data_IF_819716537842
#
_entry.id   IF_819716537842
#
_cell.length_a   1.000
_cell.length_b   1.000
_cell.length_c   1.000
_cell.angle_alpha   90.00
_cell.angle_beta   90.00
_cell.angle_gamma   90.00
#
_symmetry.space_group_name_H-M   'P 1'
#
loop_
_entity.id
_entity.type
_entity.pdbx_description
1 polymer ?
#
# COMPACT_ATOMS: atom_id res chain seq x y z
N UNK A 1 -20.47 32.80 -74.29
CA UNK A 1 -21.52 32.57 -73.48
C UNK A 1 -20.77 31.44 -72.66
N UNK A 2 -19.82 31.47 -71.54
CA UNK A 2 -19.09 30.03 -70.83
C UNK A 2 -20.21 29.91 -69.97
N UNK A 3 -20.80 28.86 -69.63
CA UNK A 3 -21.27 28.22 -68.18
C UNK A 3 -19.72 27.56 -67.48
N UNK A 4 -19.55 28.06 -66.48
CA UNK A 4 -18.59 27.29 -65.38
C UNK A 4 -19.15 25.86 -65.11
N UNK A 5 -18.28 25.21 -65.39
CA UNK A 5 -19.00 23.87 -64.52
C UNK A 5 -18.67 23.23 -63.56
N UNK A 6 -19.97 23.61 -62.98
CA UNK A 6 -20.38 22.92 -61.34
C UNK A 6 -19.99 21.17 -61.11
N UNK A 7 -19.48 20.79 -61.89
CA UNK A 7 -18.26 19.39 -61.51
C UNK A 7 -17.03 19.81 -61.01
N UNK A 8 -16.49 21.37 -61.08
CA UNK A 8 -15.66 21.56 -59.90
C UNK A 8 -15.95 21.32 -58.52
N UNK A 9 -17.01 22.29 -58.61
CA UNK A 9 -16.84 22.11 -57.14
C UNK A 9 -17.37 21.52 -56.33
N UNK A 10 -18.61 20.08 -57.15
CA UNK A 10 -18.87 19.00 -56.33
C UNK A 10 -17.75 17.90 -55.80
N UNK A 11 -16.18 18.49 -56.61
CA UNK A 11 -15.33 17.57 -56.10
C UNK A 11 -14.57 18.04 -55.54
N UNK A 12 -14.60 19.32 -55.02
CA UNK A 12 -13.43 20.31 -54.13
C UNK A 12 -14.47 20.33 -52.78
N UNK A 13 -15.82 19.83 -52.77
CA UNK A 13 -16.57 19.89 -51.73
C UNK A 13 -16.48 18.01 -51.19
N UNK A 14 -16.31 17.52 -51.90
CA UNK A 14 -16.15 16.36 -50.85
C UNK A 14 -14.39 15.70 -50.82
N UNK A 15 -13.46 16.98 -51.39
CA UNK A 15 -12.25 16.56 -50.70
C UNK A 15 -12.16 17.30 -49.70
N UNK A 16 -13.13 18.67 -48.99
CA UNK A 16 -12.88 19.46 -48.04
C UNK A 16 -13.47 18.69 -46.89
N UNK A 17 -14.76 18.22 -46.94
CA UNK A 17 -15.54 17.08 -46.26
C UNK A 17 -14.27 16.13 -45.67
N UNK A 18 -13.73 15.35 -46.86
CA UNK A 18 -12.86 14.22 -46.77
C UNK A 18 -11.60 14.32 -46.03
N UNK A 19 -10.88 16.11 -45.73
CA UNK A 19 -9.93 16.48 -45.49
C UNK A 19 -10.57 17.02 -43.54
N UNK A 20 -11.62 17.60 -43.26
CA UNK A 20 -12.47 17.65 -42.08
C UNK A 20 -12.85 16.45 -41.45
N UNK A 21 -12.88 15.53 -41.88
CA UNK A 21 -12.91 14.36 -41.40
C UNK A 21 -11.08 13.59 -40.79
N UNK A 22 -10.65 14.06 -41.71
CA UNK A 22 -9.12 13.53 -41.46
C UNK A 22 -8.59 14.34 -40.04
N UNK A 23 -8.90 15.92 -39.91
CA UNK A 23 -8.78 16.59 -39.06
C UNK A 23 -9.60 15.90 -37.60
N UNK A 24 -10.61 15.81 -37.93
CA UNK A 24 -11.41 15.40 -36.27
C UNK A 24 -11.05 14.08 -36.06
N UNK A 25 -10.52 13.34 -36.83
CA UNK A 25 -10.60 11.89 -36.53
C UNK A 25 -8.56 12.00 -35.69
N UNK A 26 -7.79 12.75 -36.22
CA UNK A 26 -6.65 13.22 -35.75
C UNK A 26 -6.95 13.80 -34.13
N UNK A 27 -7.64 14.60 -34.36
CA UNK A 27 -7.82 15.54 -33.00
C UNK A 27 -8.79 14.51 -31.98
N UNK A 28 -9.16 13.85 -32.54
CA UNK A 28 -9.90 13.00 -31.10
C UNK A 28 -8.85 11.97 -31.18
N UNK A 29 -8.03 11.11 -31.63
CA UNK A 29 -6.95 10.22 -31.60
C UNK A 29 -5.61 11.23 -30.38
N UNK A 30 -5.33 12.58 -30.87
CA UNK A 30 -4.50 13.27 -29.82
C UNK A 30 -5.23 13.77 -28.89
N UNK A 31 -6.36 13.79 -28.72
CA UNK A 31 -7.52 14.02 -27.18
C UNK A 31 -6.78 13.02 -26.52
N UNK A 32 -7.41 11.42 -26.86
CA UNK A 32 -7.26 10.13 -26.12
C UNK A 32 -5.91 9.95 -25.58
N UNK A 33 -5.00 10.01 -26.55
CA UNK A 33 -3.25 9.68 -26.53
C UNK A 33 -2.89 10.55 -25.24
N UNK A 34 -3.33 12.16 -25.32
CA UNK A 34 -3.19 12.93 -24.35
C UNK A 34 -4.19 12.45 -22.90
N UNK A 35 -5.01 12.10 -23.12
CA UNK A 35 -5.92 11.55 -21.82
C UNK A 35 -5.08 11.01 -21.03
N UNK A 36 -5.12 9.74 -21.75
CA UNK A 36 -4.19 8.35 -21.45
C UNK A 36 -2.82 8.92 -20.75
N UNK A 37 -1.81 9.63 -21.16
CA UNK A 37 -0.73 9.97 -20.87
C UNK A 37 -0.50 10.86 -19.06
N UNK A 38 -1.82 11.40 -19.40
CA UNK A 38 -2.36 12.18 -18.09
C UNK A 38 -2.72 12.02 -17.24
N UNK A 39 -3.41 10.31 -17.55
CA UNK A 39 -3.98 9.09 -16.23
C UNK A 39 -2.59 8.24 -15.70
N UNK A 40 -2.02 7.96 -16.66
CA UNK A 40 -0.36 7.56 -16.28
C UNK A 40 -0.28 8.37 -15.72
N UNK A 41 0.57 9.65 -16.17
CA UNK A 41 1.07 10.58 -14.99
C UNK A 41 0.65 10.49 -13.53
N UNK A 42 -0.58 10.97 -12.99
CA UNK A 42 -1.58 11.34 -11.55
C UNK A 42 -1.27 9.88 -11.28
N UNK A 43 -1.66 8.79 -11.58
CA UNK A 43 -1.31 6.89 -11.04
C UNK A 43 0.56 7.23 -10.34
N UNK A 44 1.03 7.42 -11.27
CA UNK A 44 2.55 7.07 -11.62
C UNK A 44 3.00 8.29 -10.10
N UNK A 45 2.73 9.00 -10.03
CA UNK A 45 3.03 10.41 -8.77
C UNK A 45 1.83 9.90 -7.65
N UNK A 46 0.87 9.30 -7.72
CA UNK A 46 -0.18 8.87 -6.78
C UNK A 46 1.25 7.86 -6.05
N UNK A 47 1.31 6.89 -7.20
CA UNK A 47 2.00 5.79 -6.15
C UNK A 47 3.23 6.12 -6.11
N UNK A 48 4.13 7.19 -6.31
CA UNK A 48 5.27 7.94 -5.34
C UNK A 48 4.87 8.47 -4.33
N UNK A 49 3.33 8.99 -4.10
CA UNK A 49 3.16 9.47 -2.68
C UNK A 49 2.47 8.98 -1.65
N UNK A 50 1.99 7.64 -2.11
CA UNK A 50 1.96 6.26 -1.26
C UNK A 50 3.56 5.86 -1.23
N UNK A 51 4.39 5.60 -1.42
CA UNK A 51 5.78 4.80 -1.57
C UNK A 51 6.53 6.39 -0.34
N UNK A 52 5.85 7.55 -0.51
CA UNK A 52 7.06 8.40 0.80
C UNK A 52 5.86 8.67 1.78
N UNK A 53 4.34 8.12 1.61
CA UNK A 53 3.88 7.74 2.61
C UNK A 53 4.02 7.02 3.83
N UNK A 54 4.56 6.24 4.05
CA UNK A 54 4.47 4.85 4.84
C UNK A 54 6.13 4.22 5.00
N UNK A 55 6.89 4.85 5.70
CA UNK A 55 8.74 4.42 5.97
C UNK A 55 8.22 3.44 6.60
N UNK A 56 8.88 2.16 6.36
CA UNK A 56 8.98 1.26 7.63
C UNK A 56 10.75 1.40 7.90
N UNK A 57 10.37 1.61 9.48
CA UNK A 57 11.76 2.39 9.76
C UNK A 57 12.27 1.15 10.86
N UNK A 58 13.54 1.08 10.98
CA UNK A 58 14.27 0.40 11.48
C UNK A 58 14.37 0.85 12.89
N UNK A 59 14.01 0.35 13.97
CA UNK A 59 13.76 0.93 15.39
C UNK A 59 15.00 0.57 16.31
N UNK A 60 15.14 -0.66 16.36
CA UNK A 60 16.20 -1.10 16.90
C UNK A 60 16.57 -2.48 16.48
N UNK A 61 18.12 -3.18 16.64
CA UNK A 61 18.41 -4.15 16.18
C UNK A 61 17.42 -5.45 16.40
N UNK A 62 17.02 -6.00 15.41
CA UNK A 62 16.23 -7.24 15.24
C UNK A 62 14.34 -6.38 15.39
N UNK A 63 14.91 -5.20 14.98
CA UNK A 63 12.99 -4.47 15.28
C UNK A 63 12.58 -4.10 14.03
N UNK A 64 12.31 -4.13 13.39
CA UNK A 64 11.18 -3.10 12.58
C UNK A 64 10.05 -2.63 12.88
N UNK A 65 9.70 -0.87 12.29
CA UNK A 65 8.34 -0.70 12.85
C UNK A 65 7.59 0.03 11.24
N UNK A 66 5.92 -0.50 11.46
CA UNK A 66 5.59 0.36 10.11
C UNK A 66 4.46 1.47 10.66
N UNK A 67 4.62 2.95 11.14
CA UNK A 67 3.59 3.41 11.36
C UNK A 67 2.55 4.11 10.19
N UNK A 68 1.44 3.60 10.55
CA UNK A 68 0.21 4.00 9.55
C UNK A 68 -0.64 5.33 10.18
N UNK A 69 -0.48 5.81 8.76
CA UNK A 69 -1.01 7.62 9.50
C UNK A 69 -2.11 7.73 8.24
N UNK A 70 -3.65 8.15 8.55
CA UNK A 70 -4.42 8.52 7.60
C UNK A 70 -5.16 7.10 7.03
N UNK A 71 -6.31 7.91 6.27
CA UNK A 71 -6.97 6.28 6.14
C UNK A 71 -6.07 5.76 5.27
N UNK A 72 -6.91 4.36 5.35
CA UNK A 72 -6.00 2.98 5.24
C UNK A 72 -7.55 2.91 3.84
N UNK A 73 -6.67 2.41 2.86
CA UNK A 73 -7.45 1.78 1.89
C UNK A 73 -6.89 0.30 1.67
N UNK A 74 -7.42 -1.02 0.54
CA UNK A 74 -6.75 -1.73 0.19
C UNK A 74 -5.64 -1.86 -0.32
N UNK A 75 -5.23 -1.25 -1.20
CA UNK A 75 -4.40 -1.19 -2.30
C UNK A 75 -3.18 -0.37 -1.37
N UNK A 76 -3.15 0.52 -0.67
CA UNK A 76 -2.14 1.14 -0.05
C UNK A 76 -1.94 -0.08 1.36
N UNK A 77 -3.34 -0.43 1.92
CA UNK A 77 -2.38 -1.53 2.92
C UNK A 77 -1.46 -2.51 2.63
N UNK A 78 -1.75 -3.03 1.05
CA UNK A 78 -0.86 -4.37 0.41
C UNK A 78 0.60 -3.80 0.12
N UNK A 79 0.50 -2.47 -0.26
CA UNK A 79 1.79 -1.65 -0.22
C UNK A 79 2.84 -1.90 0.83
N UNK A 80 2.23 -1.44 1.83
CA UNK A 80 2.73 -1.77 3.03
C UNK A 80 2.99 -2.62 4.37
N UNK A 81 1.95 -3.80 3.44
CA UNK A 81 2.60 -4.68 3.97
C UNK A 81 3.98 -5.64 3.18
N UNK A 82 3.51 -5.39 1.98
CA UNK A 82 5.10 -6.18 1.03
C UNK A 82 6.35 -5.54 1.61
N UNK A 83 6.06 -4.20 2.03
CA UNK A 83 7.55 -3.31 2.16
C UNK A 83 7.45 -3.97 3.63
N UNK A 84 6.73 -4.01 4.85
CA UNK A 84 7.16 -4.83 5.93
C UNK A 84 7.91 -5.94 6.00
N UNK A 85 7.34 -6.96 5.37
CA UNK A 85 7.75 -7.72 4.80
C UNK A 85 9.43 -8.34 4.26
N UNK A 86 9.52 -6.95 3.09
CA UNK A 86 11.24 -7.19 2.90
C UNK A 86 11.44 -6.37 3.87
N UNK A 87 11.59 -5.32 4.43
CA UNK A 87 11.94 -4.78 5.21
C UNK A 87 12.24 -5.79 6.45
N UNK A 88 11.86 -6.80 7.12
CA UNK A 88 12.07 -7.80 7.75
C UNK A 88 13.46 -8.79 7.34
N UNK A 89 13.63 -9.09 5.93
CA UNK A 89 14.58 -9.69 5.31
C UNK A 89 15.79 -8.44 5.29
N UNK A 90 15.72 -7.39 4.89
CA UNK A 90 17.08 -6.53 4.44
C UNK A 90 17.36 -5.94 5.77
N UNK A 91 16.54 -5.86 6.69
CA UNK A 91 17.40 -5.83 8.42
C UNK A 91 16.82 -6.40 9.10
N UNK A 92 17.15 -8.10 8.69
CA UNK A 92 17.30 -9.06 9.42
C UNK A 92 16.48 -9.08 10.90
N UNK A 93 15.11 -8.56 10.49
CA UNK A 93 14.30 -8.33 12.18
C UNK A 93 13.04 -9.46 11.97
N UNK A 94 13.30 -10.12 13.53
CA UNK A 94 12.86 -11.17 13.77
C UNK A 94 11.28 -10.40 14.75
N UNK A 95 11.37 -9.26 14.58
CA UNK A 95 10.07 -8.31 15.70
C UNK A 95 9.90 -7.41 14.18
N UNK A 96 8.24 -7.33 14.60
CA UNK A 96 7.61 -6.16 13.41
C UNK A 96 6.93 -5.33 14.41
N UNK A 97 6.54 -3.87 14.04
CA UNK A 97 5.34 -3.25 15.35
C UNK A 97 5.19 -2.46 13.96
N UNK A 98 3.64 -3.16 14.08
CA UNK A 98 2.64 -2.19 13.20
C UNK A 98 1.47 -1.31 13.58
N UNK A 99 2.09 0.18 13.82
CA UNK A 99 1.33 1.03 14.86
C UNK A 99 0.37 1.64 13.99
N UNK A 100 -0.87 1.92 14.36
CA UNK A 100 -1.82 2.06 14.07
C UNK A 100 -2.54 3.24 14.69
N UNK A 101 -2.05 3.80 15.42
CA UNK A 101 -2.36 5.35 16.33
C UNK A 101 -3.27 6.36 15.50
N UNK A 102 -2.56 6.28 14.22
CA UNK A 102 -2.46 7.67 13.03
C UNK A 102 -3.45 6.90 12.33
N UNK A 103 -4.09 6.01 12.60
CA UNK A 103 -5.56 5.66 11.93
C UNK A 103 -6.83 5.88 12.00
N UNK A 104 -7.41 6.80 11.49
CA UNK A 104 -9.39 7.23 12.03
C UNK A 104 -10.31 5.76 12.13
N UNK A 105 -9.98 4.87 11.04
CA UNK A 105 -11.04 4.03 11.34
C UNK A 105 -10.48 3.00 10.40
N UNK A 106 -10.53 1.35 10.78
CA UNK A 106 -10.41 0.05 10.16
C UNK A 106 -11.50 -0.18 9.60
N UNK A 107 -11.39 -0.66 8.16
CA UNK A 107 -12.58 -1.56 7.50
C UNK A 107 -12.46 -3.16 7.89
N UNK A 108 -13.02 -4.05 7.25
CA UNK A 108 -13.24 -5.10 7.37
C UNK A 108 -11.87 -5.52 6.34
N UNK A 109 -11.63 -5.53 5.09
CA UNK A 109 -10.32 -5.84 4.12
C UNK A 109 -9.28 -5.44 4.91
N UNK A 110 -9.17 -3.70 5.00
CA UNK A 110 -8.31 -3.28 6.04
C UNK A 110 -7.13 -4.69 7.03
N UNK A 111 -8.37 -4.81 7.89
CA UNK A 111 -7.84 -5.60 9.13
C UNK A 111 -7.85 -7.05 8.88
N UNK A 112 -8.52 -7.25 7.70
CA UNK A 112 -7.58 -8.76 7.18
C UNK A 112 -6.57 -8.81 6.63
N UNK A 113 -6.12 -7.48 5.80
CA UNK A 113 -5.05 -7.53 5.31
C UNK A 113 -3.70 -7.77 6.37
N UNK A 114 -4.02 -6.64 7.23
CA UNK A 114 -2.98 -6.46 8.78
C UNK A 114 -3.04 -7.88 9.52
N UNK A 115 -4.16 -9.01 9.72
CA UNK A 115 -3.86 -10.45 9.76
C UNK A 115 -2.99 -11.19 9.08
N UNK A 116 -3.19 -11.38 7.68
CA UNK A 116 -2.37 -11.95 6.55
C UNK A 116 -1.18 -12.10 6.84
N UNK A 117 -0.66 -10.40 6.69
CA UNK A 117 0.56 -9.94 7.06
C UNK A 117 0.90 -10.63 8.32
N UNK A 118 0.70 -10.51 9.49
CA UNK A 118 1.08 -11.55 10.81
C UNK A 118 1.64 -12.29 10.17
N UNK A 119 0.31 -13.19 9.64
CA UNK A 119 0.57 -14.71 9.17
C UNK A 119 1.92 -14.83 8.70
N UNK A 120 1.88 -14.23 7.33
CA UNK A 120 3.37 -14.10 6.63
C UNK A 120 4.59 -14.00 7.38
N UNK A 121 4.30 -12.82 8.38
CA UNK A 121 5.52 -12.89 8.98
C UNK A 121 6.30 -13.25 9.75
N UNK A 122 5.11 -14.51 10.66
CA UNK A 122 5.77 -15.55 11.39
C UNK A 122 5.77 -16.71 10.66
N UNK A 123 5.62 -16.79 9.70
CA UNK A 123 5.77 -17.95 8.27
C UNK A 123 7.38 -17.76 7.98
N UNK A 124 7.45 -16.54 8.13
CA UNK A 124 9.10 -15.80 7.41
C UNK A 124 9.81 -16.06 8.76
N UNK A 125 9.40 -16.48 10.65
CA UNK A 125 9.84 -16.63 11.37
C UNK A 125 10.06 -15.28 12.14
N UNK A 126 9.78 -14.24 11.82
CA UNK A 126 9.42 -12.68 12.49
C UNK A 126 7.86 -12.39 13.34
N UNK A 127 8.30 -11.83 14.59
CA UNK A 127 6.48 -12.16 15.11
C UNK A 127 6.86 -10.50 15.02
N UNK A 128 4.68 -10.29 15.09
CA UNK A 128 4.55 -8.62 15.11
C UNK A 128 3.70 -8.67 15.99
N UNK A 129 3.79 -7.34 16.56
CA UNK A 129 3.17 -6.29 17.72
C UNK A 129 2.54 -5.45 16.79
N UNK A 130 0.93 -5.55 17.24
CA UNK A 130 0.16 -4.34 16.57
C UNK A 130 -0.33 -3.01 17.88
N UNK A 131 0.22 -1.97 17.55
CA UNK A 131 0.20 -0.75 18.84
C UNK A 131 -0.74 0.44 18.00
N UNK A 132 -1.57 0.86 19.27
CA UNK A 132 -2.11 2.11 18.76
C UNK A 132 -3.31 1.95 18.70
N UNK A 133 -4.19 0.72 19.20
CA UNK A 133 -5.96 0.27 18.91
C UNK A 133 -6.34 1.42 19.55
N UNK A 134 -6.95 2.14 18.77
CA UNK A 134 -7.88 3.17 19.70
C UNK A 134 -9.40 2.77 19.85
N UNK A 135 -10.45 3.20 20.89
CA UNK A 135 -11.51 2.17 21.44
C UNK A 135 -12.63 1.85 20.23
N UNK A 136 -12.58 2.63 19.30
CA UNK A 136 -13.81 2.73 18.02
C UNK A 136 -13.00 1.64 17.00
N UNK A 137 -11.41 1.31 16.92
CA UNK A 137 -11.00 0.42 16.16
C UNK A 137 -11.50 -1.03 17.07
N UNK A 138 -11.16 -0.97 18.22
CA UNK A 138 -11.54 -2.37 18.71
C UNK A 138 -12.68 -2.71 18.39
N UNK A 139 -14.15 -1.22 18.98
CA UNK A 139 -15.26 -2.10 18.57
C UNK A 139 -15.65 -2.32 17.39
N UNK A 140 -15.20 -1.69 16.64
CA UNK A 140 -15.42 -2.13 14.84
C UNK A 140 -14.89 -3.73 14.44
N UNK A 141 -13.69 -4.12 15.32
CA UNK A 141 -12.90 -5.27 15.03
C UNK A 141 -13.78 -6.27 15.45
N UNK A 142 -13.99 -6.04 17.01
CA UNK A 142 -14.96 -7.14 17.24
C UNK A 142 -16.58 -7.27 16.88
N UNK A 143 -16.84 -6.17 16.32
CA UNK A 143 -18.54 -6.37 15.63
C UNK A 143 -18.31 -6.79 14.23
N UNK A 144 -17.13 -7.30 13.36
CA UNK A 144 -16.59 -7.74 12.62
C UNK A 144 -16.53 -9.01 12.43
N UNK A 145 -16.54 -9.37 13.44
CA UNK A 145 -15.97 -11.09 13.92
C UNK A 145 -14.70 -11.58 13.95
N UNK A 146 -13.96 -10.15 14.19
CA UNK A 146 -12.52 -10.49 13.54
C UNK A 146 -11.72 -10.75 14.68
N UNK A 147 -10.90 -12.14 14.55
CA UNK A 147 -10.24 -12.62 16.07
C UNK A 147 -8.82 -11.96 15.59
N UNK A 148 -7.87 -11.62 16.46
CA UNK A 148 -6.40 -11.36 16.27
C UNK A 148 -5.78 -12.16 17.19
N UNK A 149 -6.30 -13.22 17.55
CA UNK A 149 -6.02 -14.43 18.33
C UNK A 149 -4.84 -14.07 19.02
N UNK A 150 -3.58 -14.92 18.73
CA UNK A 150 -2.52 -14.49 19.51
C UNK A 150 -1.51 -13.57 19.17
N UNK A 151 -1.75 -12.44 18.59
CA UNK A 151 -1.35 -11.19 18.10
C UNK A 151 -1.10 -10.27 19.84
N UNK A 152 0.08 -10.15 20.11
CA UNK A 152 0.20 -9.05 20.79
C UNK A 152 -0.71 -7.85 20.36
N UNK A 153 -1.01 -7.31 21.20
CA UNK A 153 -1.53 -5.60 21.40
C UNK A 153 -0.93 -5.09 22.31
N UNK A 154 -0.78 -3.74 21.80
CA UNK A 154 -0.08 -2.95 22.82
C UNK A 154 -0.62 -1.14 22.46
N UNK A 155 -0.88 -0.60 23.89
CA UNK A 155 -1.72 0.49 23.75
C UNK A 155 -0.68 1.63 22.94
N UNK A 156 0.32 1.47 23.01
CA UNK A 156 1.60 2.80 22.43
C UNK A 156 2.45 1.70 21.61
N UNK A 157 3.06 2.54 20.71
CA UNK A 157 4.70 1.90 20.52
C UNK A 157 5.44 1.82 21.07
N UNK A 158 6.04 2.56 22.27
CA UNK A 158 6.82 2.72 23.21
C UNK A 158 6.69 0.79 23.91
N UNK A 159 5.32 0.79 24.45
CA UNK A 159 5.26 -0.35 25.09
C UNK A 159 4.75 -1.77 23.90
N UNK A 160 4.52 -1.34 22.96
CA UNK A 160 5.29 -2.27 22.01
C UNK A 160 6.69 -2.61 21.21
N UNK A 161 7.37 -1.06 21.31
CA UNK A 161 9.14 -1.82 21.31
C UNK A 161 9.28 -2.53 22.86
N UNK A 162 8.89 -1.79 23.75
CA UNK A 162 9.62 -2.92 24.84
C UNK A 162 9.45 -4.51 25.24
N UNK A 163 8.13 -4.89 24.32
CA UNK A 163 7.30 -6.28 24.35
C UNK A 163 8.51 -6.84 23.51
N UNK A 164 8.85 -6.10 22.04
CA UNK A 164 9.35 -6.63 21.15
C UNK A 164 10.92 -7.07 21.70
N UNK A 165 11.56 -6.41 22.12
CA UNK A 165 12.78 -6.34 22.96
C UNK A 165 12.95 -7.38 23.78
N UNK A 166 12.39 -7.49 25.10
CA UNK A 166 11.73 -8.63 25.75
C UNK A 166 11.58 -9.82 25.64
N UNK A 167 11.28 -10.07 24.36
CA UNK A 167 10.75 -11.11 23.30
C UNK A 167 12.22 -11.57 22.54
N UNK A 168 13.12 -10.67 22.35
CA UNK A 168 13.90 -11.34 21.61
C UNK A 168 15.51 -11.31 22.80
N UNK A 169 14.99 -10.57 23.55
CA UNK A 169 16.08 -11.15 24.88
C UNK A 169 15.53 -12.62 25.58
N UNK A 170 14.37 -13.21 25.55
CA UNK A 170 13.75 -14.26 26.14
C UNK A 170 14.40 -15.76 24.87
N UNK A 171 14.54 -14.85 23.76
CA UNK A 171 14.61 -16.06 22.65
C UNK A 171 16.11 -15.84 22.36
N UNK A 172 17.23 -15.06 22.56
CA UNK A 172 18.39 -15.05 23.26
C UNK A 172 18.93 -15.99 24.10
N UNK A 173 18.53 -16.25 25.03
CA UNK A 173 18.62 -16.85 26.33
C UNK A 173 18.19 -18.64 26.27
N UNK A 174 17.18 -18.56 25.76
CA UNK A 174 16.59 -20.20 25.21
C UNK A 174 17.93 -20.40 23.88
N UNK A 175 17.80 -19.73 23.36
CA UNK A 175 19.40 -20.24 22.56
C UNK A 175 20.41 -20.98 23.49
N UNK A 176 20.47 -20.03 24.10
CA UNK A 176 22.61 -19.70 24.71
C UNK A 176 22.18 -20.98 25.40
N UNK A 177 21.18 -21.38 26.61
CA UNK A 177 20.95 -22.54 27.20
C UNK A 177 20.34 -23.89 26.59
N UNK A 178 20.12 -23.67 25.42
CA UNK A 178 19.97 -24.85 24.27
C UNK A 178 21.35 -25.75 23.79
N UNK A 179 22.31 -24.66 23.29
CA UNK A 179 23.65 -24.57 23.23
C UNK A 179 24.77 -25.25 24.16
N UNK A 180 24.42 -25.29 25.32
CA UNK A 180 24.90 -25.71 26.66
C UNK A 180 24.82 -26.84 27.08
N UNK A 181 23.93 -27.38 26.95
CA UNK A 181 23.13 -29.08 26.75
C UNK A 181 23.87 -30.06 25.78
N UNK A 182 24.51 -29.84 24.69
CA UNK A 182 25.20 -30.22 24.18
C UNK A 182 26.77 -30.02 23.87
#
# INVERSE_FOLDING_TARGET
>A
MLEPSLTGSAKDIRAYLQLSRLLDELGLLTAEAYARTREEIISSQADQLLELSTPVVKLWDGVVAVPLVGTLDSARTQVVMERLLQALIDYNSTQAIIDITGVPAVDTQVAQHLLKTVVAARMMGADCVISGIRPQIAQTIVALGIEFGDIPTKGTLADALRHALDTIERDKKLAENRGSLL
#
